data_IF_124798666341
#
_entry.id   IF_124798666341
#
_cell.length_a   1.000
_cell.length_b   1.000
_cell.length_c   1.000
_cell.angle_alpha   90.00
_cell.angle_beta   90.00
_cell.angle_gamma   90.00
#
_symmetry.space_group_name_H-M   'P 1'
#
loop_
_entity.id
_entity.type
_entity.pdbx_description
1 polymer ?
#
# COMPACT_ATOMS: atom_id res chain seq x y z
N UNK A 1 8.73 20.49 -3.12
CA UNK A 1 8.46 19.82 -1.52
C UNK A 1 7.32 19.63 -1.70
N UNK A 2 5.96 20.69 -1.46
CA UNK A 2 4.87 20.51 -0.99
C UNK A 2 4.26 19.22 -2.08
N UNK A 3 4.35 18.76 -3.18
CA UNK A 3 3.82 17.46 -3.44
C UNK A 3 4.48 16.18 -2.93
N UNK A 4 5.70 16.11 -2.55
CA UNK A 4 6.59 15.02 -1.90
C UNK A 4 5.65 14.68 -0.58
N UNK A 5 5.53 15.94 0.05
CA UNK A 5 5.04 15.67 1.48
C UNK A 5 3.23 15.45 1.50
N UNK A 6 2.69 15.88 0.61
CA UNK A 6 1.33 15.30 0.39
C UNK A 6 1.27 14.17 -0.45
N UNK A 7 2.01 13.22 -0.94
CA UNK A 7 2.44 11.91 -1.36
C UNK A 7 2.43 11.15 -0.15
N UNK A 8 3.81 11.72 1.00
CA UNK A 8 4.22 11.23 2.00
C UNK A 8 3.07 10.90 3.01
N UNK A 9 1.96 11.78 2.96
CA UNK A 9 0.86 11.86 3.80
C UNK A 9 -0.44 10.96 3.69
N UNK A 10 -0.42 10.37 2.48
CA UNK A 10 -1.66 9.16 1.79
C UNK A 10 -1.05 8.30 1.34
N UNK A 11 0.49 7.88 1.41
CA UNK A 11 1.25 6.62 1.36
C UNK A 11 1.77 6.16 2.45
N UNK A 12 1.68 5.19 2.84
CA UNK A 12 2.30 4.48 4.24
C UNK A 12 3.18 3.25 3.93
N UNK A 13 4.38 2.69 4.36
CA UNK A 13 5.13 1.78 4.15
C UNK A 13 5.84 1.02 5.35
N UNK A 14 5.78 0.06 5.80
CA UNK A 14 6.35 -0.87 6.86
C UNK A 14 6.23 -2.53 6.55
N UNK A 15 6.61 -3.15 7.58
CA UNK A 15 6.59 -4.95 7.69
C UNK A 15 5.51 -5.06 8.37
N UNK A 16 4.28 -6.13 8.47
CA UNK A 16 3.52 -6.51 9.28
C UNK A 16 4.29 -7.53 10.29
N UNK A 17 5.61 -7.77 9.81
CA UNK A 17 5.96 -8.74 10.88
C UNK A 17 6.93 -7.86 11.65
N UNK A 18 6.79 -6.82 11.47
CA UNK A 18 7.97 -5.61 12.89
C UNK A 18 7.26 -5.14 13.23
N UNK A 19 5.66 -4.86 12.69
CA UNK A 19 5.10 -3.69 13.56
C UNK A 19 4.48 -4.07 15.24
N UNK A 20 4.55 -3.46 15.97
CA UNK A 20 3.94 -3.83 17.26
C UNK A 20 2.66 -3.91 17.50
N UNK A 21 1.63 -5.01 16.97
CA UNK A 21 0.31 -5.06 17.34
C UNK A 21 0.26 -5.55 18.71
N UNK A 22 1.08 -5.64 19.54
CA UNK A 22 0.59 -5.77 21.43
C UNK A 22 0.08 -6.88 21.05
N UNK A 23 0.34 -7.95 20.36
CA UNK A 23 -0.02 -9.34 20.54
C UNK A 23 -1.54 -9.46 19.84
N UNK A 24 -2.12 -8.45 19.36
CA UNK A 24 -3.47 -9.00 18.48
C UNK A 24 -3.56 -8.91 17.23
N UNK A 25 -2.53 -9.19 16.67
CA UNK A 25 -1.90 -10.07 14.99
C UNK A 25 -2.77 -8.34 14.07
N UNK A 26 -3.31 -7.50 14.61
CA UNK A 26 -4.24 -6.04 13.60
C UNK A 26 -2.80 -5.47 13.54
N UNK A 27 -3.00 -5.29 11.94
CA UNK A 27 -2.11 -3.89 11.86
C UNK A 27 -3.10 -2.69 11.27
N UNK A 28 -3.87 -3.10 10.55
CA UNK A 28 -4.85 -2.18 10.33
C UNK A 28 -6.50 -2.34 11.02
N UNK A 29 -6.86 -1.60 11.54
CA UNK A 29 -8.48 -1.96 12.29
C UNK A 29 -9.20 -0.57 12.82
N UNK A 30 -9.74 -0.86 13.63
CA UNK A 30 -10.65 0.36 14.15
C UNK A 30 -10.70 0.72 15.61
N UNK A 31 -9.95 -0.08 16.37
CA UNK A 31 -10.23 -0.26 17.67
C UNK A 31 -9.80 0.66 18.32
N UNK A 32 -9.26 1.41 20.07
CA UNK A 32 -8.45 2.14 20.48
C UNK A 32 -6.70 1.37 20.42
N UNK A 33 -6.59 0.26 20.69
CA UNK A 33 -5.59 -0.23 20.31
C UNK A 33 -4.32 -0.10 19.32
N UNK A 34 -5.61 0.83 18.33
CA UNK A 34 -4.68 1.01 17.01
C UNK A 34 -4.12 2.74 16.58
N UNK A 35 -4.91 3.38 18.36
CA UNK A 35 -4.52 4.72 18.66
C UNK A 35 -3.47 4.79 19.22
N UNK A 36 -3.05 3.95 19.95
CA UNK A 36 -2.00 3.81 20.98
C UNK A 36 -0.28 4.08 20.79
N UNK A 37 -0.58 5.27 20.85
CA UNK A 37 1.91 5.01 21.01
C UNK A 37 2.57 3.97 21.76
N UNK A 38 3.09 3.08 21.05
CA UNK A 38 3.86 3.54 19.94
C UNK A 38 3.88 2.65 18.93
N UNK A 39 2.65 2.09 19.15
CA UNK A 39 1.53 1.33 17.76
C UNK A 39 1.54 2.10 16.61
N UNK A 40 2.51 2.61 15.18
CA UNK A 40 2.76 2.73 14.58
C UNK A 40 0.96 2.00 13.43
N UNK A 41 0.21 1.48 13.95
CA UNK A 41 -0.98 0.82 13.10
C UNK A 41 -1.64 1.55 12.43
N UNK A 42 -2.12 1.20 11.72
CA UNK A 42 -3.69 1.90 10.75
C UNK A 42 -4.63 1.96 11.38
N UNK A 43 -5.44 2.88 12.01
CA UNK A 43 -6.40 3.13 12.75
C UNK A 43 -7.83 3.36 11.46
N UNK A 44 -8.40 2.75 11.00
CA UNK A 44 -10.09 3.36 10.46
C UNK A 44 -11.14 3.57 11.46
N UNK A 45 -11.18 4.81 11.16
CA UNK A 45 -12.60 4.97 12.23
C UNK A 45 -14.17 4.14 12.42
N UNK A 46 -14.92 3.22 12.99
CA UNK A 46 -15.78 2.26 13.23
C UNK A 46 -16.86 2.91 12.17
N UNK A 47 -16.92 4.46 12.32
CA UNK A 47 -17.95 5.03 11.51
C UNK A 47 -17.42 5.08 9.70
N UNK A 48 -16.47 4.19 9.48
CA UNK A 48 -16.20 5.06 8.19
C UNK A 48 -16.82 3.95 7.28
N UNK A 49 -17.76 4.51 6.82
CA UNK A 49 -18.38 3.11 5.78
C UNK A 49 -17.40 3.11 4.49
N UNK A 50 -17.18 1.35 4.40
CA UNK A 50 -16.15 0.72 3.18
C UNK A 50 -17.44 0.35 2.18
N UNK A 51 -17.41 0.41 0.98
CA UNK A 51 -18.13 -0.43 -0.44
C UNK A 51 -16.86 -0.66 -1.00
N UNK A 52 -17.27 -2.08 -1.60
CA UNK A 52 -16.58 -2.39 -3.01
C UNK A 52 -14.85 -2.66 -2.74
N UNK A 53 -15.18 -3.71 -1.18
CA UNK A 53 -14.34 -4.77 -1.27
C UNK A 53 -13.63 -5.51 -2.21
N UNK A 54 -12.60 -5.33 -2.47
CA UNK A 54 -11.53 -6.45 -3.64
C UNK A 54 -10.51 -6.43 -2.91
N UNK A 55 -10.27 -8.09 -2.93
CA UNK A 55 -9.15 -8.96 -2.71
C UNK A 55 -8.72 -9.56 -3.71
N UNK A 56 -7.15 -9.62 -4.13
CA UNK A 56 -6.57 -9.86 -4.95
C UNK A 56 -5.13 -10.87 -4.71
N UNK A 57 -5.06 -11.63 -5.28
CA UNK A 57 -3.93 -12.40 -4.36
C UNK A 57 -3.38 -13.30 -6.05
N UNK A 58 -2.32 -12.43 -6.34
CA UNK A 58 -1.70 -12.74 -7.63
C UNK A 58 -0.01 -12.93 -7.73
N UNK A 59 0.80 -13.98 -8.10
CA UNK A 59 1.99 -14.50 -8.05
C UNK A 59 2.42 -13.62 -9.68
N UNK A 60 3.02 -13.00 -9.20
CA UNK A 60 3.40 -12.35 -10.80
C UNK A 60 5.18 -13.19 -11.18
N UNK A 61 5.11 -12.82 -12.13
CA UNK A 61 6.58 -13.67 -12.50
C UNK A 61 7.48 -12.03 -13.08
N UNK A 62 9.17 -12.29 -12.81
CA UNK A 62 10.02 -11.47 -13.28
C UNK A 62 9.41 -10.81 -14.18
N UNK A 63 9.71 -9.28 -14.30
CA UNK A 63 9.11 -8.24 -15.57
C UNK A 63 7.45 -8.04 -15.70
N UNK A 64 6.90 -8.53 -14.28
CA UNK A 64 5.43 -8.45 -14.62
C UNK A 64 5.42 -8.05 -12.89
N UNK A 65 3.85 -6.76 -13.18
CA UNK A 65 4.04 -5.42 -14.41
C UNK A 65 5.28 -5.01 -14.55
N UNK A 66 5.82 -4.45 -15.16
CA UNK A 66 6.12 -3.67 -15.96
C UNK A 66 6.05 -1.76 -16.20
N UNK A 67 6.12 -1.37 -15.52
CA UNK A 67 5.60 -0.23 -15.47
C UNK A 67 4.45 0.19 -15.66
N UNK A 68 3.47 -0.32 -15.74
CA UNK A 68 2.53 -0.19 -16.75
C UNK A 68 1.59 0.98 -15.86
N UNK A 69 1.07 2.14 -15.94
CA UNK A 69 0.09 3.13 -15.20
C UNK A 69 -1.18 2.38 -14.82
N UNK A 70 -1.63 2.53 -13.69
CA UNK A 70 -2.99 2.04 -13.40
C UNK A 70 -3.81 3.42 -13.72
N UNK A 71 -5.41 2.82 -13.26
CA UNK A 71 -6.24 3.55 -13.05
C UNK A 71 -5.67 4.96 -11.83
N UNK A 72 -6.24 6.33 -11.78
CA UNK A 72 -5.97 7.04 -10.90
C UNK A 72 -6.78 6.26 -9.55
N UNK A 73 -5.98 5.92 -8.53
CA UNK A 73 -6.74 5.35 -7.50
C UNK A 73 -8.30 6.28 -6.10
N UNK A 74 -9.09 5.35 -6.59
CA UNK A 74 -10.58 6.06 -5.96
C UNK A 74 -10.63 6.07 -4.67
N UNK A 75 -10.37 4.84 -3.95
CA UNK A 75 -9.83 4.66 -2.89
C UNK A 75 -8.73 3.82 -1.93
N UNK A 76 -8.97 3.18 -0.42
CA UNK A 76 -7.88 3.09 -0.36
C UNK A 76 -7.20 1.72 -0.77
N UNK A 77 -5.93 1.91 -0.86
CA UNK A 77 -5.51 0.25 -1.22
C UNK A 77 -4.25 0.09 -0.36
N UNK A 78 -4.04 -1.47 -0.27
CA UNK A 78 -3.17 -2.17 0.60
C UNK A 78 -2.51 -3.31 -0.62
N UNK A 79 -1.07 -3.58 -0.78
CA UNK A 79 -0.48 -4.28 -1.27
C UNK A 79 0.74 -5.08 -0.06
N UNK A 80 0.25 -6.27 -0.06
CA UNK A 80 1.29 -6.82 0.96
C UNK A 80 2.08 -8.06 0.37
N UNK A 81 3.83 -8.16 0.30
CA UNK A 81 4.39 -9.13 0.06
C UNK A 81 4.11 -10.48 0.69
N UNK A 82 3.75 -11.23 0.06
CA UNK A 82 3.11 -12.78 1.04
C UNK A 82 4.43 -14.05 0.52
N UNK A 83 5.50 -13.78 -0.86
CA UNK A 83 6.22 -14.86 -0.79
C UNK A 83 7.48 -14.54 0.06
N UNK A 84 8.35 -15.30 0.08
CA UNK A 84 9.67 -14.84 0.85
C UNK A 84 10.12 -13.81 0.33
N UNK A 85 11.67 -13.61 0.70
CA UNK A 85 12.73 -13.05 -0.30
C UNK A 85 12.07 -12.75 -1.76
N UNK A 86 12.48 -11.56 -2.09
CA UNK A 86 11.64 -10.73 -3.28
C UNK A 86 12.00 -9.65 -3.86
N UNK A 87 11.88 -8.69 -4.76
CA UNK A 87 12.23 -7.58 -5.31
C UNK A 87 10.58 -7.08 -6.05
N UNK A 88 9.73 -6.34 -5.72
CA UNK A 88 8.26 -5.63 -5.94
C UNK A 88 8.63 -4.23 -5.66
N UNK A 89 8.90 -3.29 -6.75
CA UNK A 89 8.80 -2.03 -6.93
C UNK A 89 7.58 -1.07 -6.92
N UNK A 90 7.01 -0.32 -6.22
CA UNK A 90 5.83 0.44 -7.04
C UNK A 90 5.76 1.90 -6.67
N UNK A 91 5.66 2.75 -7.50
CA UNK A 91 5.89 4.24 -7.76
C UNK A 91 4.70 4.91 -7.84
N UNK A 92 4.52 6.13 -6.73
CA UNK A 92 3.63 6.82 -6.95
C UNK A 92 3.52 7.93 -7.01
N UNK A 93 2.36 8.62 -7.99
CA UNK A 93 2.73 10.11 -8.35
C UNK A 93 1.31 10.73 -8.10
N UNK A 94 1.47 12.35 -8.61
CA UNK A 94 -0.04 12.81 -8.26
C UNK A 94 0.12 13.33 -9.82
N UNK A 95 0.59 13.14 -10.41
CA UNK A 95 0.67 13.16 -12.00
C UNK A 95 0.70 11.85 -12.96
N UNK A 96 0.31 11.31 -13.58
CA UNK A 96 -0.18 10.83 -14.59
C UNK A 96 1.13 10.31 -15.41
N UNK A 97 2.02 11.34 -15.70
CA UNK A 97 3.02 11.05 -16.62
C UNK A 97 4.31 11.00 -15.63
N UNK A 98 4.27 10.67 -14.33
CA UNK A 98 5.19 9.97 -13.23
C UNK A 98 6.87 11.29 -13.70
N UNK A 99 6.66 12.46 -13.59
CA UNK A 99 8.05 13.35 -13.48
C UNK A 99 8.52 12.76 -12.55
N UNK A 100 9.98 12.18 -13.28
CA UNK A 100 10.87 12.07 -12.23
C UNK A 100 11.14 12.95 -10.64
N UNK A 101 10.81 13.92 -10.41
CA UNK A 101 10.71 15.30 -9.55
C UNK A 101 9.63 15.01 -8.55
N UNK A 102 8.66 14.03 -9.06
CA UNK A 102 7.32 13.61 -8.28
C UNK A 102 7.16 12.59 -8.07
N UNK A 103 8.18 11.77 -8.38
CA UNK A 103 7.58 10.12 -7.55
C UNK A 103 8.47 9.64 -6.67
N UNK A 104 7.35 8.96 -5.73
CA UNK A 104 7.83 8.44 -4.55
C UNK A 104 7.46 6.75 -4.73
N UNK A 105 9.03 6.40 -4.53
CA UNK A 105 9.69 4.85 -4.91
C UNK A 105 9.09 3.88 -3.63
N UNK A 106 8.84 2.72 -3.80
CA UNK A 106 9.07 1.87 -2.98
C UNK A 106 9.01 1.00 -3.06
N UNK A 107 10.32 -0.46 -2.15
CA UNK A 107 10.62 -1.83 -3.00
C UNK A 107 10.01 -2.46 -1.93
N UNK A 108 9.22 -3.71 -1.61
CA UNK A 108 9.02 -4.88 -0.87
C UNK A 108 9.45 -6.09 -1.64
N UNK A 109 10.25 -6.29 -0.66
CA UNK A 109 11.76 -6.96 -0.62
C UNK A 109 11.56 -8.33 0.23
N UNK A 110 10.98 -8.09 1.69
CA UNK A 110 11.16 -9.17 2.72
C UNK A 110 9.30 -9.55 2.94
N UNK A 111 8.67 -10.65 3.16
CA UNK A 111 7.84 -11.56 3.29
C UNK A 111 7.36 -10.46 4.58
N UNK A 112 5.71 -10.07 4.48
CA UNK A 112 4.83 -9.16 5.08
C UNK A 112 5.21 -7.47 4.92
N UNK A 113 6.51 -7.07 4.25
CA UNK A 113 6.32 -5.64 3.51
C UNK A 113 5.29 -5.37 2.71
N UNK A 114 4.88 -4.30 2.96
CA UNK A 114 3.33 -3.65 2.85
C UNK A 114 3.44 -1.88 2.67
N UNK A 115 2.43 -1.97 1.25
CA UNK A 115 1.94 -0.22 1.25
C UNK A 115 0.78 -0.21 0.92
N UNK A 116 0.03 0.81 1.52
CA UNK A 116 -0.96 1.50 2.07
C UNK A 116 -1.13 2.57 1.01
N UNK A 117 -1.74 2.86 0.19
CA UNK A 117 -2.53 4.47 0.20
C UNK A 117 -3.69 4.67 -0.32
N UNK A 118 -3.97 6.16 -0.63
CA UNK A 118 -5.42 6.62 -0.54
C UNK A 118 -5.74 7.14 -1.96
N UNK A 119 -7.00 7.61 -2.14
CA UNK A 119 -7.16 8.07 -3.23
C UNK A 119 -6.84 9.27 -3.85
N UNK A 120 -6.68 9.47 -5.16
CA UNK A 120 -5.80 10.82 -5.69
C UNK A 120 -4.46 10.10 -5.83
N UNK A 121 -3.86 9.15 -6.23
CA UNK A 121 -2.72 8.66 -6.53
C UNK A 121 -2.87 7.81 -7.99
N UNK A 122 -2.16 8.24 -8.76
CA UNK A 122 -1.17 7.27 -9.70
C UNK A 122 -0.34 6.52 -9.11
N UNK A 123 -0.48 5.14 -9.61
CA UNK A 123 0.64 3.97 -9.27
C UNK A 123 0.91 3.40 -10.69
N UNK A 124 1.94 3.24 -10.47
CA UNK A 124 2.89 1.31 -11.05
C UNK A 124 3.81 0.38 -10.57
N UNK A 125 3.82 -0.65 -11.64
CA UNK A 125 4.61 -1.03 -10.38
C UNK A 125 5.50 -2.00 -11.09
N UNK A 126 6.69 -2.73 -10.70
CA UNK A 126 7.26 -3.48 -11.08
C UNK A 126 7.62 -4.26 -10.43
N UNK A 127 7.26 -6.20 -11.13
CA UNK A 127 7.99 -6.98 -10.58
C UNK A 127 9.45 -7.47 -10.78
N UNK A 128 10.58 -6.76 -9.86
CA UNK A 128 12.08 -7.54 -10.74
C UNK A 128 12.53 -8.22 -10.31
N UNK A 129 11.39 -9.25 -9.39
CA UNK A 129 12.25 -10.68 -8.93
C UNK A 129 10.28 -11.34 -8.72
N UNK A 130 10.37 -12.23 -8.96
CA UNK A 130 9.03 -13.05 -8.95
C UNK A 130 8.58 -12.54 -7.50
N UNK A 131 6.96 -12.37 -7.49
CA UNK A 131 6.75 -12.25 -6.23
C UNK A 131 5.14 -12.24 -5.89
N UNK A 132 4.68 -12.61 -4.95
CA UNK A 132 3.66 -12.85 -5.01
C UNK A 132 2.84 -11.42 -3.57
N UNK A 133 1.72 -10.83 -4.46
CA UNK A 133 1.29 -9.69 -3.96
C UNK A 133 -0.07 -10.10 -3.52
N UNK A 134 -0.71 -10.10 -2.22
CA UNK A 134 -2.29 -9.59 -1.65
C UNK A 134 -2.61 -8.05 -1.99
N UNK A 135 -3.25 -7.85 -2.42
CA UNK A 135 -3.88 -6.65 -2.87
C UNK A 135 -5.42 -6.53 -1.62
N UNK A 136 -5.58 -5.43 -0.95
CA UNK A 136 -6.77 -5.54 -0.60
C UNK A 136 -7.23 -3.90 -1.15
N UNK A 137 -8.58 -3.90 -1.51
CA UNK A 137 -9.12 -2.41 -2.00
C UNK A 137 -10.33 -2.05 -1.85
N UNK A 138 -10.40 -1.11 -0.85
CA UNK A 138 -11.64 -0.76 -0.53
C UNK A 138 -12.22 0.92 -1.10
N UNK A 139 -13.27 1.30 -1.22
CA UNK A 139 -13.50 2.78 -1.50
C UNK A 139 -14.86 3.02 0.01
N UNK A 140 -14.58 4.25 -0.28
CA UNK A 140 -16.18 4.65 0.46
C UNK A 140 -17.30 4.89 -0.08
N UNK A 141 -18.64 4.36 -0.05
CA UNK A 141 -19.65 4.75 -0.63
C UNK A 141 -19.90 5.88 -1.22
N UNK A 142 -20.02 5.48 -2.89
CA UNK A 142 -20.72 6.82 -3.12
C UNK A 142 -21.80 8.03 -2.30
#
# INVERSE_FOLDING_TARGET
MQSKQLLAQNVEFGNAGELDTNGTGWFVGFSDWTRNPPAHLRHVPAEELASGLCVKWFSHPAGNPNGESKPLSDGRTMSVLVSPTSEFRIEFSMSADFAPQGIVPHTLRRHGDFVIWGPGLFHRAFGVQPACILTVRWSSPR
#
